data_IF_825854919937
#
_entry.id   IF_825854919937
#
_cell.length_a   1.000
_cell.length_b   1.000
_cell.length_c   1.000
_cell.angle_alpha   90.00
_cell.angle_beta   90.00
_cell.angle_gamma   90.00
#
_symmetry.space_group_name_H-M   'P 1'
#
loop_
_entity.id
_entity.type
_entity.pdbx_description
1 polymer ?
#
# COMPACT_ATOMS: atom_id res chain seq x y z
N UNK A 1 -54.25 -24.86 -27.40
CA UNK A 1 -54.40 -24.85 -25.95
C UNK A 1 -53.68 -24.96 -25.13
N UNK A 2 -52.67 -24.73 -24.47
CA UNK A 2 -52.21 -24.28 -22.86
C UNK A 2 -50.96 -25.01 -22.74
N UNK A 3 -49.97 -24.10 -22.66
CA UNK A 3 -49.20 -23.91 -22.21
C UNK A 3 -48.55 -23.25 -21.18
N UNK A 4 -49.74 -22.06 -20.55
CA UNK A 4 -49.49 -21.19 -19.41
C UNK A 4 -49.38 -21.50 -18.67
N UNK A 5 -49.79 -22.78 -17.63
CA UNK A 5 -49.85 -22.68 -16.21
C UNK A 5 -48.69 -23.64 -15.62
N UNK A 6 -47.32 -23.85 -16.40
CA UNK A 6 -46.49 -24.76 -15.82
C UNK A 6 -45.24 -23.33 -15.32
N UNK A 7 -45.03 -22.49 -15.99
CA UNK A 7 -44.26 -20.81 -15.63
C UNK A 7 -44.48 -20.20 -14.30
N UNK A 8 -45.53 -20.41 -13.79
CA UNK A 8 -45.98 -19.91 -12.85
C UNK A 8 -45.52 -20.50 -11.65
N UNK A 9 -45.61 -21.99 -11.66
CA UNK A 9 -45.49 -22.54 -10.21
C UNK A 9 -43.60 -22.47 -10.44
N UNK A 10 -43.02 -22.69 -10.94
CA UNK A 10 -41.44 -22.09 -10.84
C UNK A 10 -40.69 -21.32 -10.29
N UNK A 11 -41.48 -19.81 -10.69
CA UNK A 11 -41.08 -18.81 -10.18
C UNK A 11 -41.54 -18.25 -8.68
N UNK A 12 -42.59 -18.66 -8.49
CA UNK A 12 -43.30 -18.98 -7.08
C UNK A 12 -42.15 -19.72 -5.93
N UNK A 13 -41.45 -20.99 -6.54
CA UNK A 13 -40.37 -21.74 -5.76
C UNK A 13 -39.18 -21.06 -5.45
N UNK A 14 -38.58 -20.19 -6.36
CA UNK A 14 -37.20 -19.51 -6.46
C UNK A 14 -37.43 -18.48 -6.09
N UNK A 15 -38.89 -17.54 -5.28
CA UNK A 15 -38.60 -16.35 -4.72
C UNK A 15 -39.33 -16.47 -3.29
N UNK A 16 -39.02 -18.00 -2.46
CA UNK A 16 -39.50 -18.25 -1.51
C UNK A 16 -38.01 -18.47 -1.13
N UNK A 17 -36.75 -19.15 -1.53
CA UNK A 17 -35.53 -19.32 -1.72
C UNK A 17 -34.93 -18.30 -0.64
N UNK A 18 -34.82 -17.32 -1.07
CA UNK A 18 -33.96 -15.50 -1.05
C UNK A 18 -34.61 -15.58 0.49
N UNK A 19 -35.64 -15.24 1.09
CA UNK A 19 -35.72 -14.65 2.07
C UNK A 19 -35.05 -15.33 3.37
N UNK A 20 -35.44 -16.56 3.22
CA UNK A 20 -35.17 -17.65 4.26
C UNK A 20 -33.34 -17.82 4.52
N UNK A 21 -32.78 -17.25 3.03
CA UNK A 21 -31.07 -17.71 3.03
C UNK A 21 -30.73 -16.15 4.14
N UNK A 22 -31.09 -14.84 3.55
CA UNK A 22 -30.90 -13.44 4.49
C UNK A 22 -31.39 -13.21 6.19
N UNK A 23 -32.35 -14.52 6.27
CA UNK A 23 -32.75 -14.71 7.76
C UNK A 23 -31.55 -15.34 8.48
N UNK A 24 -31.58 -16.68 7.87
CA UNK A 24 -30.01 -17.45 8.21
C UNK A 24 -29.11 -16.79 8.44
N UNK A 25 -28.62 -15.54 7.25
CA UNK A 25 -27.55 -15.12 7.66
C UNK A 25 -27.37 -13.97 8.50
N UNK A 26 -28.28 -13.43 9.12
CA UNK A 26 -28.96 -12.29 9.88
C UNK A 26 -28.63 -13.20 11.20
N UNK A 27 -29.12 -14.39 11.54
CA UNK A 27 -29.16 -14.68 12.91
C UNK A 27 -27.64 -15.64 12.98
N UNK A 28 -27.26 -15.92 12.00
CA UNK A 28 -25.76 -16.88 12.30
C UNK A 28 -24.86 -15.18 12.61
N UNK A 29 -24.99 -14.03 12.04
CA UNK A 29 -24.35 -12.57 12.17
C UNK A 29 -24.20 -12.48 13.17
N UNK A 30 -25.68 -12.60 13.83
CA UNK A 30 -26.07 -11.18 15.07
C UNK A 30 -25.09 -12.88 16.35
N UNK A 31 -25.08 -13.95 16.08
CA UNK A 31 -24.52 -14.93 16.78
C UNK A 31 -22.91 -14.88 17.21
N UNK A 32 -22.32 -14.96 15.93
CA UNK A 32 -20.62 -14.77 15.73
C UNK A 32 -20.29 -13.90 15.19
N UNK A 33 -20.42 -12.51 15.29
CA UNK A 33 -19.62 -11.43 14.56
C UNK A 33 -18.97 -11.12 15.90
N UNK A 34 -18.09 -10.67 15.85
CA UNK A 34 -17.60 -9.98 17.32
C UNK A 34 -16.71 -11.77 18.37
N UNK A 35 -17.06 -12.76 17.66
CA UNK A 35 -17.18 -13.75 18.90
C UNK A 35 -15.43 -14.04 18.31
N UNK A 36 -14.72 -14.24 19.51
CA UNK A 36 -13.57 -15.16 19.11
C UNK A 36 -13.20 -16.25 19.02
N UNK A 37 -12.54 -17.38 18.46
CA UNK A 37 -12.58 -18.43 17.66
C UNK A 37 -11.61 -19.28 17.41
N UNK A 38 -11.04 -20.34 17.67
CA UNK A 38 -9.95 -21.22 17.52
C UNK A 38 -10.42 -21.94 16.27
N UNK A 39 -9.57 -22.00 15.81
CA UNK A 39 -9.60 -23.04 14.26
C UNK A 39 -9.61 -24.54 14.90
N UNK A 40 -9.95 -25.52 13.96
CA UNK A 40 -10.24 -26.73 14.20
C UNK A 40 -9.59 -27.57 13.31
N UNK A 41 -8.87 -26.30 12.13
CA UNK A 41 -8.73 -26.90 10.89
C UNK A 41 -7.66 -25.81 10.34
N UNK A 42 -6.65 -26.28 9.73
CA UNK A 42 -5.14 -25.52 9.27
C UNK A 42 -5.62 -24.42 8.12
N UNK A 43 -5.07 -23.58 8.72
CA UNK A 43 -5.52 -22.05 7.79
C UNK A 43 -4.48 -22.00 7.25
N UNK A 44 -4.54 -20.54 6.22
CA UNK A 44 -3.11 -19.77 5.54
C UNK A 44 -3.93 -18.55 5.15
N UNK A 45 -3.20 -17.58 4.88
CA UNK A 45 -3.94 -15.97 4.44
C UNK A 45 -1.92 -15.69 3.58
N UNK A 46 -2.72 -14.47 3.07
CA UNK A 46 -1.31 -13.65 2.63
C UNK A 46 -1.05 -12.52 3.28
N UNK A 47 -1.85 -12.34 4.36
CA UNK A 47 -1.40 -11.59 5.52
C UNK A 47 -1.40 -10.16 5.04
N UNK A 48 -2.48 -9.82 3.94
CA UNK A 48 -2.95 -8.30 3.04
C UNK A 48 -4.22 -8.13 3.99
N UNK A 49 -4.95 -6.74 3.23
CA UNK A 49 -6.44 -6.61 3.62
C UNK A 49 -7.34 -7.28 2.97
N UNK A 50 -6.81 -8.53 2.51
CA UNK A 50 -7.57 -9.20 1.39
C UNK A 50 -8.20 -10.58 2.49
N UNK A 51 -9.02 -11.26 2.38
CA UNK A 51 -9.54 -12.58 3.08
C UNK A 51 -8.88 -13.10 1.82
N UNK A 52 -7.50 -14.12 2.64
CA UNK A 52 -7.55 -15.39 2.00
C UNK A 52 -8.42 -16.64 2.14
N UNK A 53 -8.39 -17.63 0.95
CA UNK A 53 -9.52 -18.45 0.91
C UNK A 53 -9.07 -19.64 1.68
N UNK A 54 -9.90 -20.60 2.81
CA UNK A 54 -9.59 -22.01 3.16
C UNK A 54 -11.05 -22.26 2.95
N UNK A 55 -11.07 -23.52 1.83
CA UNK A 55 -12.01 -24.19 1.74
C UNK A 55 -12.66 -25.52 2.90
N UNK A 56 -13.54 -25.89 3.51
CA UNK A 56 -13.48 -26.97 4.68
C UNK A 56 -14.33 -27.91 4.55
N UNK A 57 -14.29 -28.94 4.29
CA UNK A 57 -15.20 -30.00 3.68
C UNK A 57 -15.12 -31.19 4.63
N UNK A 58 -16.33 -31.24 5.51
CA UNK A 58 -16.12 -32.11 6.52
C UNK A 58 -14.95 -31.79 7.93
N UNK A 59 -13.60 -33.28 7.91
CA UNK A 59 -12.51 -32.81 8.90
C UNK A 59 -11.18 -32.47 7.79
N UNK A 60 -11.54 -32.23 6.42
CA UNK A 60 -10.51 -31.78 5.46
C UNK A 60 -10.66 -30.33 4.79
N UNK A 61 -8.97 -29.42 5.35
CA UNK A 61 -9.33 -28.53 4.54
C UNK A 61 -8.08 -27.90 3.71
N UNK A 62 -8.18 -27.18 2.77
CA UNK A 62 -7.37 -26.99 2.02
C UNK A 62 -7.58 -25.24 2.33
N UNK A 63 -6.03 -25.21 2.60
CA UNK A 63 -5.38 -23.63 2.95
C UNK A 63 -4.87 -23.03 2.12
N UNK A 64 -5.04 -21.64 1.11
CA UNK A 64 -4.55 -21.08 0.93
C UNK A 64 -3.31 -19.87 1.45
N UNK A 65 -3.16 -19.12 0.55
CA UNK A 65 -1.76 -18.17 0.74
C UNK A 65 -0.79 -18.74 1.12
N UNK A 66 0.40 -17.43 1.48
CA UNK A 66 1.56 -17.98 1.58
C UNK A 66 2.12 -18.33 3.01
N UNK A 67 1.43 -17.78 4.33
CA UNK A 67 1.41 -18.01 5.30
C UNK A 67 0.93 -19.19 5.82
N UNK A 68 1.02 -20.26 7.04
CA UNK A 68 0.30 -21.47 7.55
C UNK A 68 -0.06 -21.25 8.74
N UNK A 69 -0.95 -21.60 9.36
CA UNK A 69 -1.01 -21.61 10.82
C UNK A 69 -2.11 -23.10 10.54
N UNK A 70 -1.64 -23.54 12.10
CA UNK A 70 -1.81 -25.02 12.56
C UNK A 70 -3.01 -25.24 13.24
N UNK A 71 -3.92 -25.94 12.91
CA UNK A 71 -5.07 -25.55 14.42
C UNK A 71 -4.95 -25.20 15.32
N UNK A 72 -5.99 -24.31 16.18
CA UNK A 72 -5.92 -23.85 17.10
C UNK A 72 -5.41 -22.56 17.36
N UNK A 73 -5.38 -21.95 16.05
CA UNK A 73 -5.03 -20.18 15.80
C UNK A 73 -6.47 -19.48 16.43
N UNK A 74 -5.75 -18.62 17.12
CA UNK A 74 -6.63 -17.76 17.77
C UNK A 74 -7.29 -16.35 16.40
N UNK A 75 -8.33 -16.41 16.43
CA UNK A 75 -8.92 -15.48 15.40
C UNK A 75 -10.58 -14.86 16.10
N UNK A 76 -10.73 -13.64 15.31
CA UNK A 76 -11.98 -12.82 16.10
C UNK A 76 -12.90 -12.95 14.47
N UNK A 77 -14.01 -13.50 14.66
CA UNK A 77 -15.21 -13.51 13.44
C UNK A 77 -15.60 -11.83 13.43
N UNK A 78 -14.99 -11.28 12.28
CA UNK A 78 -15.31 -10.02 11.53
C UNK A 78 -16.83 -10.21 10.57
N UNK A 79 -17.09 -11.40 10.22
CA UNK A 79 -18.34 -11.08 9.34
C UNK A 79 -19.16 -12.85 9.10
N UNK A 80 -20.09 -13.03 8.81
CA UNK A 80 -20.41 -14.17 8.30
C UNK A 80 -21.43 -14.22 7.12
N UNK A 81 -20.81 -14.92 6.17
CA UNK A 81 -22.10 -14.81 4.55
C UNK A 81 -22.76 -16.34 4.35
N UNK A 82 -23.52 -16.07 3.96
CA UNK A 82 -24.35 -17.58 3.86
C UNK A 82 -24.40 -17.24 2.48
N UNK A 83 -24.06 -18.71 1.20
CA UNK A 83 -24.09 -19.23 0.32
C UNK A 83 -24.97 -20.22 0.08
N UNK A 84 -25.60 -20.60 -1.05
CA UNK A 84 -26.26 -21.68 -1.44
C UNK A 84 -25.98 -22.67 -0.52
N UNK A 85 -24.71 -23.23 -0.73
CA UNK A 85 -24.06 -25.01 0.01
C UNK A 85 -22.89 -24.43 0.24
N UNK A 86 -22.53 -23.22 1.16
CA UNK A 86 -21.83 -22.87 1.52
C UNK A 86 -22.01 -21.94 2.93
N UNK A 87 -21.40 -22.06 4.29
CA UNK A 87 -20.82 -20.32 5.29
C UNK A 87 -19.75 -20.11 5.01
N UNK A 88 -19.55 -18.81 5.16
CA UNK A 88 -17.68 -17.97 5.02
C UNK A 88 -18.15 -17.68 6.05
N UNK A 89 -17.11 -17.77 7.09
CA UNK A 89 -16.71 -17.11 8.10
C UNK A 89 -15.21 -16.35 7.83
N UNK A 90 -16.00 -14.83 8.01
CA UNK A 90 -14.24 -14.46 7.69
C UNK A 90 -13.98 -13.55 8.91
N UNK A 91 -12.64 -14.15 9.47
CA UNK A 91 -12.01 -13.94 10.48
C UNK A 91 -10.41 -13.33 10.49
N UNK A 92 -10.38 -12.91 11.39
CA UNK A 92 -9.04 -11.47 11.48
C UNK A 92 -8.32 -12.70 12.70
N UNK A 93 -7.33 -13.17 12.32
CA UNK A 93 -6.08 -13.70 13.15
C UNK A 93 -5.64 -12.72 14.24
N UNK A 94 -5.78 -13.29 15.44
CA UNK A 94 -5.30 -12.41 16.60
C UNK A 94 -3.87 -11.91 16.59
N UNK A 95 -2.90 -12.40 16.63
CA UNK A 95 -1.69 -12.48 16.52
C UNK A 95 -0.82 -11.92 14.99
N UNK A 96 -0.34 -11.05 14.78
CA UNK A 96 -0.30 -10.52 13.51
C UNK A 96 1.73 -11.93 13.05
N UNK A 97 1.96 -11.27 11.71
CA UNK A 97 3.25 -12.35 11.86
C UNK A 97 4.44 -11.17 11.38
N UNK A 98 5.34 -11.49 11.97
CA UNK A 98 6.63 -10.57 11.42
C UNK A 98 7.15 -10.98 10.22
N UNK A 99 7.18 -10.05 9.52
CA UNK A 99 7.60 -10.56 7.95
C UNK A 99 8.93 -9.40 7.69
N UNK A 100 10.19 -9.69 7.68
CA UNK A 100 11.24 -9.30 7.49
C UNK A 100 11.18 -8.57 5.65
N UNK A 101 11.47 -8.04 5.52
CA UNK A 101 12.24 -6.82 4.99
C UNK A 101 13.39 -6.46 4.59
N UNK A 102 14.40 -6.40 3.13
CA UNK A 102 15.44 -5.48 3.16
C UNK A 102 15.40 -4.27 2.74
N UNK A 103 16.11 -3.54 3.18
CA UNK A 103 16.46 -2.16 3.19
C UNK A 103 17.98 -1.80 3.09
N UNK A 104 18.90 -1.62 1.93
CA UNK A 104 20.14 -1.77 1.88
C UNK A 104 20.85 -2.82 2.97
N UNK A 105 21.32 -2.40 3.95
CA UNK A 105 22.09 -3.83 4.34
C UNK A 105 21.36 -3.75 5.84
N UNK A 106 20.18 -2.96 5.72
CA UNK A 106 19.10 -3.80 6.95
C UNK A 106 18.08 -4.40 6.80
N UNK A 107 18.06 -5.62 8.04
CA UNK A 107 16.74 -6.22 8.02
C UNK A 107 15.62 -5.58 8.93
N UNK A 108 14.39 -5.12 8.40
CA UNK A 108 13.57 -4.82 9.25
C UNK A 108 12.26 -5.67 9.32
N UNK A 109 11.40 -5.43 10.33
CA UNK A 109 10.57 -5.72 10.64
C UNK A 109 8.94 -5.30 10.21
N UNK A 110 8.19 -5.58 9.44
CA UNK A 110 6.65 -5.24 9.50
C UNK A 110 5.85 -6.10 10.05
N UNK A 111 4.62 -5.57 10.93
CA UNK A 111 3.86 -6.63 11.56
C UNK A 111 2.50 -6.94 10.69
N UNK A 112 2.29 -7.83 10.41
CA UNK A 112 1.36 -8.37 9.20
C UNK A 112 -0.12 -8.57 9.67
N UNK A 113 -1.08 -7.92 9.64
CA UNK A 113 -2.53 -8.48 9.95
C UNK A 113 -2.93 -9.54 9.12
N UNK A 114 -3.13 -10.80 9.48
CA UNK A 114 -3.45 -11.24 8.39
C UNK A 114 -5.13 -11.94 8.99
N UNK A 115 -6.35 -12.13 7.68
CA UNK A 115 -7.17 -12.30 7.59
C UNK A 115 -7.26 -13.66 6.68
N UNK A 116 -8.50 -14.27 6.92
CA UNK A 116 -8.63 -15.85 6.52
C UNK A 116 -10.14 -15.90 6.28
N UNK A 117 -10.66 -16.00 5.49
CA UNK A 117 -11.93 -16.62 4.94
C UNK A 117 -12.18 -18.58 4.85
N UNK A 118 -12.82 -18.74 5.77
CA UNK A 118 -13.05 -20.39 6.34
C UNK A 118 -14.56 -20.50 5.53
N UNK A 119 -14.36 -21.28 4.05
CA UNK A 119 -15.50 -21.77 3.45
C UNK A 119 -16.31 -22.87 3.64
N UNK A 120 -17.02 -23.07 4.80
CA UNK A 120 -17.54 -24.28 5.30
C UNK A 120 -18.60 -25.01 4.27
N UNK A 121 -18.33 -25.92 3.88
CA UNK A 121 -19.29 -26.25 3.28
C UNK A 121 -20.34 -27.16 3.68
N UNK A 122 -22.04 -26.58 3.13
CA UNK A 122 -22.89 -27.00 3.76
C UNK A 122 -24.01 -27.67 3.32
N UNK A 123 -24.77 -28.43 3.46
CA UNK A 123 -25.74 -29.12 2.38
C UNK A 123 -26.95 -28.14 1.97
N UNK A 124 -27.00 -28.17 1.13
CA UNK A 124 -28.28 -27.54 0.22
C UNK A 124 -29.57 -27.00 1.23
N UNK A 125 -29.65 -28.62 1.49
CA UNK A 125 -31.04 -28.70 2.32
C UNK A 125 -31.31 -27.59 3.93
N UNK A 126 -30.13 -27.80 4.20
CA UNK A 126 -30.04 -27.10 5.37
C UNK A 126 -30.21 -25.88 5.66
N UNK A 127 -29.45 -25.18 4.55
CA UNK A 127 -29.00 -23.17 4.10
C UNK A 127 -30.76 -23.06 3.39
N UNK A 128 -31.58 -24.45 3.01
CA UNK A 128 -32.68 -23.46 2.80
C UNK A 128 -34.10 -23.91 3.75
N UNK A 129 -33.56 -24.98 4.56
CA UNK A 129 -34.09 -25.07 5.93
C UNK A 129 -34.83 -23.55 6.48
N UNK A 130 -33.12 -22.59 6.61
CA UNK A 130 -32.56 -21.91 7.80
C UNK A 130 -32.24 -22.55 9.12
N UNK A 131 -32.24 -23.54 9.14
CA UNK A 131 -31.43 -23.91 10.28
C UNK A 131 -30.14 -23.93 10.90
N UNK A 132 -30.42 -22.96 11.94
CA UNK A 132 -29.55 -22.11 12.44
C UNK A 132 -28.16 -23.05 13.54
N UNK A 133 -29.22 -24.06 14.10
CA UNK A 133 -28.27 -24.94 15.15
C UNK A 133 -27.84 -26.08 14.12
N UNK A 134 -28.54 -26.46 13.15
CA UNK A 134 -27.76 -27.42 12.33
C UNK A 134 -26.51 -27.17 11.65
N UNK A 135 -26.59 -25.94 11.15
CA UNK A 135 -25.75 -24.74 10.53
C UNK A 135 -24.50 -25.35 11.84
N UNK A 136 -24.41 -24.24 12.82
CA UNK A 136 -23.80 -24.08 13.67
C UNK A 136 -23.12 -25.37 14.58
N UNK A 137 -23.67 -26.98 14.43
CA UNK A 137 -23.01 -27.92 13.99
C UNK A 137 -22.17 -28.26 12.72
N UNK A 138 -22.10 -27.97 12.08
CA UNK A 138 -20.93 -27.60 11.03
C UNK A 138 -20.34 -27.11 10.78
N UNK A 139 -20.62 -25.22 11.34
CA UNK A 139 -19.51 -24.65 11.57
C UNK A 139 -18.48 -24.98 13.06
N UNK A 140 -18.97 -25.49 14.06
CA UNK A 140 -18.26 -26.17 15.13
C UNK A 140 -16.83 -27.01 14.53
N UNK A 141 -17.40 -27.66 13.45
CA UNK A 141 -15.96 -28.53 13.01
C UNK A 141 -15.22 -27.51 12.86
N UNK A 142 -15.05 -26.43 12.13
CA UNK A 142 -14.07 -25.80 11.76
C UNK A 142 -13.88 -25.01 12.90
N UNK A 143 -14.30 -24.16 13.82
CA UNK A 143 -13.84 -23.63 14.91
C UNK A 143 -14.77 -23.58 15.78
N UNK A 144 -13.56 -23.13 16.97
CA UNK A 144 -14.32 -23.56 18.19
C UNK A 144 -14.55 -22.04 19.20
N UNK A 145 -15.75 -21.53 19.32
CA UNK A 145 -16.15 -20.17 19.91
C UNK A 145 -16.12 -19.97 21.25
N UNK A 146 -15.75 -19.12 21.69
CA UNK A 146 -15.53 -18.30 22.83
C UNK A 146 -15.95 -16.87 23.43
N UNK A 147 -16.90 -16.44 23.88
CA UNK A 147 -17.46 -15.15 24.55
C UNK A 147 -16.24 -14.03 24.14
N UNK A 148 -15.09 -14.44 24.70
CA UNK A 148 -14.05 -13.72 25.64
C UNK A 148 -12.51 -14.26 24.75
N UNK A 149 -11.66 -13.28 24.69
CA UNK A 149 -10.37 -13.70 24.19
C UNK A 149 -9.34 -14.93 25.37
N UNK A 150 -9.66 -13.71 26.86
CA UNK A 150 -9.09 -14.61 27.68
C UNK A 150 -9.43 -16.14 27.98
N UNK A 151 -10.51 -16.90 27.56
CA UNK A 151 -11.34 -17.81 27.23
C UNK A 151 -10.83 -18.99 26.55
N UNK A 152 -10.78 -18.42 25.20
CA UNK A 152 -10.52 -18.38 24.08
C UNK A 152 -8.68 -18.99 24.20
N UNK A 153 -7.98 -18.05 24.92
CA UNK A 153 -6.43 -18.64 24.88
C UNK A 153 -6.03 -19.47 26.55
N UNK A 154 -7.47 -19.45 27.56
CA UNK A 154 -7.72 -20.24 27.95
C UNK A 154 -7.55 -22.39 27.65
N UNK A 155 -8.09 -21.91 26.16
CA UNK A 155 -8.72 -23.51 25.56
C UNK A 155 -7.63 -24.45 25.84
N UNK A 156 -7.64 -25.84 25.90
CA UNK A 156 -6.48 -26.72 25.64
C UNK A 156 -6.23 -26.97 23.80
N UNK A 157 -7.41 -26.38 23.22
CA UNK A 157 -6.80 -26.67 21.81
C UNK A 157 -6.46 -25.13 21.21
N UNK A 158 -6.06 -24.35 21.95
CA UNK A 158 -5.52 -23.03 21.86
C UNK A 158 -3.56 -23.51 21.55
N UNK A 159 -3.60 -23.49 20.39
CA UNK A 159 -1.68 -23.65 19.90
C UNK A 159 -0.76 -22.84 20.98
N UNK A 160 -0.79 -22.21 21.38
CA UNK A 160 -0.12 -21.11 22.07
C UNK A 160 0.55 -20.29 21.14
N UNK A 161 0.40 -20.07 19.64
CA UNK A 161 1.13 -19.00 19.12
C UNK A 161 1.03 -17.19 19.64
N UNK A 162 1.67 -17.05 20.08
CA UNK A 162 1.46 -15.31 20.26
C UNK A 162 2.85 -14.90 18.95
N UNK A 163 2.79 -13.51 18.95
CA UNK A 163 3.56 -12.59 18.18
C UNK A 163 5.04 -13.28 18.98
N UNK A 164 5.59 -13.00 17.51
CA UNK A 164 7.35 -13.70 17.30
C UNK A 164 7.79 -12.52 18.05
N UNK A 165 8.45 -12.48 18.69
CA UNK A 165 9.50 -11.17 19.39
C UNK A 165 10.19 -10.90 18.31
N UNK A 166 10.54 -9.34 18.83
CA UNK A 166 11.52 -8.97 17.95
C UNK A 166 13.16 -8.97 17.85
N UNK A 167 14.19 -9.35 17.48
CA UNK A 167 15.31 -9.21 17.87
C UNK A 167 15.66 -8.39 18.84
N UNK A 168 16.43 -8.75 19.66
CA UNK A 168 16.92 -8.05 21.13
C UNK A 168 17.25 -6.81 20.49
N UNK A 169 18.05 -7.00 19.58
CA UNK A 169 19.02 -5.55 19.16
C UNK A 169 18.25 -4.45 17.61
N UNK A 170 16.92 -4.82 17.99
CA UNK A 170 16.28 -4.57 16.69
C UNK A 170 16.38 -2.81 16.59
N UNK A 171 15.66 -2.65 18.02
CA UNK A 171 15.78 -0.61 18.41
C UNK A 171 16.51 -0.41 17.81
N UNK A 172 18.28 -0.86 18.03
CA UNK A 172 19.80 -0.54 17.93
C UNK A 172 19.56 -0.03 16.03
N UNK A 173 19.59 -1.25 15.69
CA UNK A 173 19.44 -1.57 14.47
C UNK A 173 18.15 -0.54 13.64
N UNK A 174 17.13 -0.16 14.31
CA UNK A 174 16.16 0.75 13.36
C UNK A 174 17.25 2.31 13.86
N UNK A 175 17.62 2.59 15.05
CA UNK A 175 18.62 4.02 15.21
C UNK A 175 19.40 3.92 13.91
N UNK A 176 20.35 2.92 13.98
CA UNK A 176 21.32 2.63 12.75
C UNK A 176 20.50 2.97 11.48
N UNK A 177 19.55 2.55 10.65
CA UNK A 177 18.43 2.19 9.88
C UNK A 177 18.08 3.80 9.39
N UNK A 178 18.03 4.73 10.35
CA UNK A 178 17.46 6.01 10.30
C UNK A 178 18.43 6.93 10.00
N UNK A 179 19.52 6.79 10.94
CA UNK A 179 20.93 7.83 10.76
C UNK A 179 21.85 6.99 9.55
N UNK A 180 21.40 5.95 8.58
CA UNK A 180 21.77 5.39 7.48
C UNK A 180 20.90 6.11 6.17
N UNK A 181 19.68 6.29 6.29
CA UNK A 181 18.78 6.51 5.29
C UNK A 181 19.02 8.20 5.45
N UNK A 182 19.21 9.27 6.47
CA UNK A 182 19.96 10.57 6.91
C UNK A 182 21.04 11.00 6.09
N UNK A 183 22.12 9.94 6.09
CA UNK A 183 23.06 9.73 5.10
C UNK A 183 23.21 9.67 3.93
N UNK A 184 22.20 8.98 3.61
CA UNK A 184 21.74 8.56 2.05
C UNK A 184 21.11 9.86 1.17
N UNK A 185 20.48 10.68 2.39
CA UNK A 185 19.87 11.78 1.49
C UNK A 185 20.55 13.00 1.64
N UNK A 186 21.69 13.26 2.54
CA UNK A 186 22.49 13.59 2.20
C UNK A 186 23.12 13.94 1.38
N UNK A 187 24.02 12.95 1.16
CA UNK A 187 24.76 12.01 -0.28
C UNK A 187 24.12 12.75 -1.35
N UNK A 188 23.00 12.67 -1.54
CA UNK A 188 21.89 12.81 -2.88
C UNK A 188 21.55 14.16 -3.09
N UNK A 189 21.58 14.81 -1.72
CA UNK A 189 21.13 16.48 -1.89
C UNK A 189 22.37 17.23 -2.31
N UNK A 190 24.05 16.42 -1.63
CA UNK A 190 25.10 16.93 -1.86
C UNK A 190 25.29 16.97 -3.29
N UNK A 191 25.11 15.81 -3.68
CA UNK A 191 25.50 15.49 -5.34
C UNK A 191 24.47 16.44 -6.26
N UNK A 192 23.22 17.04 -5.86
CA UNK A 192 22.74 17.69 -6.76
C UNK A 192 23.09 19.01 -6.71
N UNK A 193 23.84 19.59 -5.35
CA UNK A 193 24.18 20.78 -5.22
C UNK A 193 25.31 21.14 -5.83
N UNK A 194 26.21 20.00 -5.85
CA UNK A 194 27.93 20.03 -6.58
C UNK A 194 27.33 19.89 -8.25
N UNK A 195 26.31 19.30 -9.20
CA UNK A 195 26.03 18.92 -10.20
C UNK A 195 25.51 20.84 -10.60
N UNK A 196 24.68 21.16 -9.62
CA UNK A 196 24.27 22.46 -10.18
C UNK A 196 25.49 23.83 -9.60
N UNK A 197 26.71 23.25 -9.12
CA UNK A 197 27.77 24.39 -8.45
C UNK A 197 28.98 24.00 -10.23
N UNK A 198 29.07 22.84 -10.27
CA UNK A 198 29.72 22.50 -11.38
C UNK A 198 29.21 23.70 -13.00
N UNK A 199 27.91 23.26 -13.20
CA UNK A 199 27.10 24.23 -13.94
C UNK A 199 27.21 25.64 -13.84
N UNK A 200 27.16 26.37 -12.85
CA UNK A 200 27.39 27.81 -12.97
C UNK A 200 29.00 27.64 -12.48
N UNK A 201 29.93 27.89 -12.65
CA UNK A 201 31.10 27.85 -13.06
C UNK A 201 30.93 27.53 -14.47
N UNK A 202 31.15 26.38 -15.11
CA UNK A 202 30.68 26.63 -16.69
C UNK A 202 30.07 28.06 -17.15
N UNK A 203 28.94 28.46 -16.90
CA UNK A 203 28.34 29.08 -17.45
C UNK A 203 29.05 30.63 -17.36
N UNK A 204 29.41 30.71 -16.12
CA UNK A 204 30.21 31.42 -15.81
C UNK A 204 31.61 32.02 -16.83
N UNK A 205 32.20 30.83 -17.53
CA UNK A 205 33.63 30.82 -17.95
C UNK A 205 32.72 30.93 -19.60
N UNK A 206 31.73 31.01 -19.81
CA UNK A 206 30.86 31.07 -21.01
C UNK A 206 30.81 32.31 -21.43
N UNK A 207 30.23 33.13 -20.40
CA UNK A 207 29.65 34.62 -20.58
C UNK A 207 30.74 35.24 -21.46
N UNK A 208 29.84 35.89 -22.61
CA UNK A 208 30.39 36.93 -23.84
C UNK A 208 29.99 38.26 -23.18
N UNK A 209 31.03 39.12 -23.46
CA UNK A 209 30.70 40.29 -23.32
C UNK A 209 30.19 41.18 -24.72
N UNK A 210 29.30 40.57 -25.42
CA UNK A 210 28.40 41.45 -26.51
C UNK A 210 27.17 42.10 -26.31
N UNK A 211 26.82 43.20 -26.59
CA UNK A 211 25.32 43.57 -25.83
C UNK A 211 24.34 43.05 -26.50
N UNK A 212 24.21 42.08 -27.42
CA UNK A 212 23.51 41.22 -27.77
C UNK A 212 23.00 39.89 -27.15
N UNK A 213 24.61 39.35 -26.30
CA UNK A 213 24.24 38.32 -26.02
C UNK A 213 23.66 38.35 -24.67
N UNK A 214 24.70 39.87 -23.77
CA UNK A 214 23.73 40.74 -22.59
C UNK A 214 22.03 40.68 -22.39
N UNK A 215 21.96 41.25 -23.57
CA UNK A 215 20.34 41.44 -23.72
C UNK A 215 19.40 40.34 -23.88
N UNK A 216 19.72 39.08 -24.11
CA UNK A 216 19.18 37.75 -24.10
C UNK A 216 19.45 37.06 -23.07
N UNK A 217 20.49 37.37 -22.42
CA UNK A 217 21.37 36.79 -21.26
C UNK A 217 19.88 37.45 -19.72
N UNK A 218 19.81 38.59 -19.81
CA UNK A 218 18.92 39.06 -19.35
C UNK A 218 17.79 38.63 -19.21
N UNK A 219 17.31 38.36 -20.23
CA UNK A 219 15.75 38.05 -20.47
C UNK A 219 16.06 36.53 -20.23
N UNK A 220 16.95 35.71 -20.35
CA UNK A 220 16.73 33.90 -19.37
C UNK A 220 17.11 34.63 -18.13
N UNK A 221 17.56 35.71 -17.95
CA UNK A 221 17.41 35.52 -16.10
C UNK A 221 16.09 35.64 -15.66
N UNK A 222 15.09 36.29 -16.31
CA UNK A 222 13.87 36.78 -16.15
C UNK A 222 12.69 35.50 -16.39
N UNK A 223 13.00 34.75 -17.09
CA UNK A 223 12.55 33.83 -17.66
C UNK A 223 11.94 32.31 -16.76
N UNK A 224 12.62 32.52 -15.80
CA UNK A 224 12.82 31.05 -14.16
C UNK A 224 12.25 31.75 -13.50
N UNK A 225 11.81 33.28 -13.18
CA UNK A 225 10.99 34.03 -11.98
C UNK A 225 9.97 32.75 -11.07
N UNK A 226 9.34 31.89 -12.02
CA UNK A 226 8.13 31.16 -11.24
C UNK A 226 8.65 29.84 -11.53
N UNK A 227 9.86 29.82 -12.10
CA UNK A 227 10.03 27.94 -11.64
C UNK A 227 10.47 27.47 -10.48
N UNK A 228 10.35 26.41 -10.15
CA UNK A 228 10.84 26.00 -8.82
C UNK A 228 11.37 24.36 -8.50
N UNK A 229 12.72 24.21 -8.18
CA UNK A 229 13.54 22.97 -8.69
C UNK A 229 12.42 21.45 -7.84
N UNK A 230 11.63 22.17 -7.60
CA UNK A 230 10.96 20.90 -6.64
C UNK A 230 11.10 21.18 -4.89
N UNK A 231 10.10 20.16 -4.17
CA UNK A 231 10.38 19.92 -2.75
C UNK A 231 11.63 18.87 -2.46
N UNK A 232 12.09 18.77 -1.21
CA UNK A 232 13.44 18.31 -0.67
C UNK A 232 13.54 16.83 -1.39
N UNK A 233 12.30 16.38 -1.14
CA UNK A 233 12.50 14.60 -1.60
C UNK A 233 12.07 14.24 -2.93
N UNK A 234 11.48 15.64 -4.22
CA UNK A 234 12.15 15.46 -5.70
C UNK A 234 12.92 16.62 -6.22
N UNK A 235 13.50 16.58 -5.16
CA UNK A 235 14.53 17.99 -5.95
C UNK A 235 15.61 17.50 -7.00
N UNK A 236 15.81 17.70 -8.03
CA UNK A 236 16.53 17.46 -9.15
C UNK A 236 17.46 18.56 -9.51
N UNK A 237 18.61 18.22 -10.24
CA UNK A 237 19.72 19.20 -10.95
C UNK A 237 18.93 19.39 -12.78
N UNK A 238 17.67 18.78 -12.69
CA UNK A 238 17.40 19.17 -14.13
C UNK A 238 17.05 20.62 -14.47
N UNK A 239 16.94 21.04 -15.75
CA UNK A 239 16.81 22.30 -16.00
C UNK A 239 15.32 22.69 -16.08
N UNK A 240 14.64 24.06 -16.60
CA UNK A 240 13.39 23.78 -16.81
C UNK A 240 13.60 23.77 -17.96
N UNK A 241 12.03 22.91 -18.74
CA UNK A 241 11.98 22.43 -19.82
C UNK A 241 11.34 24.00 -20.69
N UNK A 242 12.00 24.51 -22.17
CA UNK A 242 11.84 25.85 -22.65
C UNK A 242 12.37 26.18 -23.70
N UNK A 243 11.90 26.28 -24.49
CA UNK A 243 12.57 27.47 -25.83
C UNK A 243 12.92 28.84 -25.72
N UNK A 244 13.56 29.47 -26.38
CA UNK A 244 13.49 31.03 -26.01
C UNK A 244 12.70 31.15 -27.10
N UNK A 245 11.99 32.19 -26.34
CA UNK A 245 11.05 33.41 -27.12
C UNK A 245 11.54 33.75 -28.40
N UNK A 246 10.99 34.24 -29.45
CA UNK A 246 11.81 34.77 -30.90
C UNK A 246 12.49 36.03 -30.12
N UNK A 247 13.61 36.48 -30.62
CA UNK A 247 14.46 37.20 -30.44
C UNK A 247 13.48 39.05 -31.00
N UNK A 248 14.02 39.95 -29.98
CA UNK A 248 13.36 41.38 -30.56
C UNK A 248 13.44 41.62 -32.29
N UNK A 249 12.56 42.04 -32.66
CA UNK A 249 12.94 42.53 -34.40
C UNK A 249 14.07 43.36 -34.08
N UNK A 250 14.53 44.16 -33.33
CA UNK A 250 15.91 44.56 -33.24
C UNK A 250 17.01 43.87 -34.03
N UNK A 251 16.96 42.02 -33.97
CA UNK A 251 18.06 41.74 -34.30
C UNK A 251 18.06 41.13 -35.44
N UNK A 252 17.82 41.61 -36.55
CA UNK A 252 17.65 40.97 -37.82
C UNK A 252 18.80 40.15 -38.44
N UNK A 253 20.25 40.31 -38.03
CA UNK A 253 21.34 39.80 -38.98
C UNK A 253 20.90 38.19 -38.26
N UNK A 254 21.31 37.37 -38.69
CA UNK A 254 20.92 35.85 -38.21
C UNK A 254 22.00 35.39 -36.79
N UNK A 255 23.24 36.16 -36.99
CA UNK A 255 24.23 35.83 -36.25
C UNK A 255 23.37 36.62 -34.67
N UNK A 256 23.10 37.76 -34.56
CA UNK A 256 22.20 38.85 -33.56
C UNK A 256 21.33 37.64 -33.07
N UNK A 257 20.88 37.39 -33.96
CA UNK A 257 19.18 36.22 -33.46
C UNK A 257 20.23 34.71 -32.68
N UNK A 258 21.15 34.50 -33.41
CA UNK A 258 21.86 33.27 -32.18
C UNK A 258 22.31 33.24 -31.66
N UNK A 259 23.27 34.64 -31.08
CA UNK A 259 23.92 34.88 -30.22
C UNK A 259 22.98 35.53 -29.32
N UNK A 260 21.49 36.12 -29.33
CA UNK A 260 20.75 36.29 -28.61
C UNK A 260 19.94 35.45 -28.04
N UNK A 261 19.68 34.01 -28.60
CA UNK A 261 19.48 32.69 -28.33
C UNK A 261 20.17 31.90 -27.28
N UNK A 262 21.69 32.40 -27.57
CA UNK A 262 22.47 31.27 -26.74
C UNK A 262 22.56 32.44 -25.40
N UNK A 263 22.26 33.92 -25.57
CA UNK A 263 22.85 34.88 -23.80
C UNK A 263 21.53 33.75 -23.37
N UNK A 264 20.37 34.20 -23.98
CA UNK A 264 18.71 33.62 -23.45
C UNK A 264 18.98 32.04 -22.48
N UNK A 265 19.37 31.32 -23.04
CA UNK A 265 19.47 30.14 -22.87
C UNK A 265 20.55 30.27 -21.50
N UNK A 266 21.70 30.86 -21.86
CA UNK A 266 22.70 30.38 -20.64
C UNK A 266 22.41 31.83 -19.48
N UNK A 267 21.93 32.69 -19.48
CA UNK A 267 20.95 33.41 -18.28
C UNK A 267 19.53 32.85 -17.90
N UNK A 268 18.96 31.76 -18.81
CA UNK A 268 17.96 31.12 -17.52
C UNK A 268 18.76 29.71 -17.08
N UNK A 269 19.47 28.80 -16.87
CA UNK A 269 20.66 27.71 -17.07
C UNK A 269 21.33 28.48 -15.46
N UNK A 270 21.79 29.42 -15.59
CA UNK A 270 22.23 30.29 -14.44
C UNK A 270 20.96 30.60 -13.34
N UNK A 271 19.75 30.95 -13.80
CA UNK A 271 18.76 31.24 -12.64
C UNK A 271 18.49 30.23 -11.99
N UNK A 272 18.23 29.03 -12.87
CA UNK A 272 17.85 27.50 -12.81
C UNK A 272 18.63 26.85 -11.35
N UNK A 273 20.32 26.93 -11.93
CA UNK A 273 21.05 26.33 -11.13
C UNK A 273 21.58 27.10 -10.03
N UNK A 274 21.17 28.18 -9.93
CA UNK A 274 20.56 29.03 -8.96
C UNK A 274 20.35 28.61 -7.81
N UNK A 275 19.14 28.73 -8.02
CA UNK A 275 17.72 28.14 -7.52
C UNK A 275 17.57 26.89 -7.13
N UNK A 276 18.54 25.57 -7.26
CA UNK A 276 18.88 24.29 -7.41
C UNK A 276 19.66 24.31 -6.02
N UNK A 277 20.60 25.36 -5.94
CA UNK A 277 21.86 25.44 -5.23
C UNK A 277 21.09 25.96 -3.78
N UNK A 278 20.60 27.11 -4.07
CA UNK A 278 19.55 27.21 -2.73
C UNK A 278 18.67 26.23 -2.12
N UNK A 279 17.66 25.33 -2.98
CA UNK A 279 16.93 24.84 -2.24
C UNK A 279 17.63 23.68 -1.61
N UNK A 280 18.60 23.22 -2.47
CA UNK A 280 19.21 21.44 -1.53
C UNK A 280 20.16 22.28 -0.80
N UNK A 281 20.33 23.72 -0.60
CA UNK A 281 21.12 24.12 1.02
C UNK A 281 19.42 24.06 2.27
N UNK A 282 19.23 24.27 1.73
CA UNK A 282 17.87 24.12 2.65
C UNK A 282 17.58 23.13 3.47
N UNK A 283 16.95 22.08 2.06
CA UNK A 283 16.79 20.76 2.40
C UNK A 283 17.98 20.19 3.21
N UNK A 284 19.36 20.45 2.83
CA UNK A 284 20.61 20.12 3.70
C UNK A 284 20.10 20.39 5.41
N UNK A 285 20.13 21.12 5.46
CA UNK A 285 20.02 22.55 6.53
C UNK A 285 18.77 21.85 7.44
N UNK A 286 17.52 21.36 7.24
CA UNK A 286 16.31 20.75 7.56
C UNK A 286 16.48 19.25 8.08
N UNK A 287 17.82 18.34 7.14
CA UNK A 287 17.85 17.21 7.78
C UNK A 287 17.92 17.25 9.50
N UNK A 288 17.93 15.86 10.20
CA UNK A 288 18.06 15.99 11.34
C UNK A 288 19.60 15.70 11.44
N UNK A 289 20.00 16.02 12.70
CA UNK A 289 21.60 15.66 12.89
C UNK A 289 21.45 14.37 12.63
N UNK A 290 23.10 13.17 12.66
CA UNK A 290 23.06 11.89 12.32
C UNK A 290 23.49 11.88 13.96
#
# INVERSE_FOLDING_TARGET
MTPFRSAVLALAVASAALPARADLERELESRWRGAWVLTRVETGSDCTSVYTDTDVRGALATAGGRFRFAAGELARVDKVGVKVDRVDLFLAVAEPVLEARFDGPFTLYDERRCRVQLKVAVPKKTVRAADVDAVGELLARAVEVFAREDEARAAPAWNGRVRDPLPEDYAETLERYHAWKVAQEAARLTAIQDDALERLEDLQRAIVDDPVYLAGFAAGLGSTHDWRPGVCSGLTSALPDGSPPAPPAVHEAERDRDLWRHGWEDGRDLAAALAVVRAARGCLAALPPP
#
